data_IF_734557088104
#
_entry.id   IF_734557088104
#
_cell.length_a   1.000
_cell.length_b   1.000
_cell.length_c   1.000
_cell.angle_alpha   90.00
_cell.angle_beta   90.00
_cell.angle_gamma   90.00
#
_symmetry.space_group_name_H-M   'P 1'
#
loop_
_entity.id
_entity.type
_entity.pdbx_description
1 polymer ?
#
# COMPACT_ATOMS: atom_id res chain seq x y z
N UNK A 1 5.59 26.96 6.05
CA UNK A 1 5.65 25.51 6.10
C UNK A 1 4.45 25.73 7.15
N UNK A 2 3.11 24.51 6.83
CA UNK A 2 2.14 24.63 7.24
C UNK A 2 2.06 23.38 8.10
N UNK A 3 1.58 23.40 9.32
CA UNK A 3 1.52 22.02 10.16
C UNK A 3 -0.52 21.81 10.28
N UNK A 4 -0.56 20.31 9.70
CA UNK A 4 -2.07 19.77 9.62
C UNK A 4 -1.80 18.42 10.31
N UNK A 5 -2.39 18.55 11.80
CA UNK A 5 -2.70 17.14 12.81
C UNK A 5 -3.81 16.38 11.88
N UNK A 6 -3.60 15.19 11.24
CA UNK A 6 -4.41 14.76 10.31
C UNK A 6 -3.96 13.14 10.28
N UNK A 7 -4.86 12.17 10.01
CA UNK A 7 -4.79 11.11 9.52
C UNK A 7 -4.84 10.75 8.37
N UNK A 8 -3.90 10.14 7.73
CA UNK A 8 -3.67 9.46 6.23
C UNK A 8 -5.07 9.31 5.84
N UNK A 9 -5.61 8.66 6.38
CA UNK A 9 -7.05 8.42 5.94
C UNK A 9 -8.23 9.60 5.45
N UNK A 10 -7.26 10.66 6.07
CA UNK A 10 -8.75 12.30 5.93
C UNK A 10 -7.80 12.83 4.84
N UNK A 11 -6.33 12.50 4.10
CA UNK A 11 -5.78 13.91 3.13
C UNK A 11 -6.43 14.21 2.16
N UNK A 12 -7.79 13.70 2.01
CA UNK A 12 -8.80 14.02 0.79
C UNK A 12 -9.19 16.00 1.39
N UNK A 13 -8.97 15.74 3.13
CA UNK A 13 -9.45 17.15 3.24
C UNK A 13 -8.51 18.16 2.95
N UNK A 14 -7.10 17.99 2.43
CA UNK A 14 -6.13 18.62 2.20
C UNK A 14 -7.12 19.63 0.93
N UNK A 15 -7.62 19.18 0.05
CA UNK A 15 -8.31 19.77 -1.33
C UNK A 15 -7.37 19.88 -2.12
N UNK A 16 -6.03 19.54 -2.03
CA UNK A 16 -4.78 19.87 -3.08
C UNK A 16 -3.84 19.14 -3.52
N UNK A 17 -3.29 19.06 -4.49
CA UNK A 17 -2.17 18.11 -4.50
C UNK A 17 -1.09 18.91 -4.93
N UNK A 18 0.10 17.69 -4.73
CA UNK A 18 1.64 18.07 -4.45
C UNK A 18 2.43 18.13 -5.28
N UNK A 19 3.71 18.03 -6.06
CA UNK A 19 4.12 17.71 -7.01
C UNK A 19 4.74 16.50 -6.53
N UNK A 20 5.39 16.71 -4.92
CA UNK A 20 5.96 15.80 -4.35
C UNK A 20 5.61 15.10 -2.96
N UNK A 21 5.47 14.05 -2.64
CA UNK A 21 4.70 13.41 -1.40
C UNK A 21 6.01 13.23 -0.69
N UNK A 22 5.76 13.21 0.62
CA UNK A 22 6.85 12.18 1.08
C UNK A 22 6.24 11.37 2.16
N UNK A 23 6.20 10.15 2.31
CA UNK A 23 5.36 9.20 3.25
C UNK A 23 6.14 8.07 3.61
N UNK A 24 7.52 8.61 4.38
CA UNK A 24 8.42 7.65 5.02
C UNK A 24 8.25 7.32 6.54
N UNK A 25 8.14 6.30 7.49
CA UNK A 25 7.76 5.98 8.60
C UNK A 25 6.38 5.45 9.09
N UNK A 26 5.40 5.24 8.27
CA UNK A 26 4.07 5.25 8.28
C UNK A 26 2.94 3.95 7.76
N UNK A 27 3.56 3.44 6.82
CA UNK A 27 2.58 2.47 6.15
C UNK A 27 2.16 1.15 7.29
N UNK A 28 3.66 0.49 7.82
CA UNK A 28 3.63 -0.22 8.54
C UNK A 28 3.13 0.10 9.94
N UNK A 29 2.55 1.45 10.56
CA UNK A 29 1.90 1.71 11.43
C UNK A 29 0.48 1.36 11.44
N UNK A 30 -0.30 1.45 9.67
CA UNK A 30 -1.26 1.69 9.18
C UNK A 30 -2.22 0.28 9.59
N UNK A 31 -3.43 0.49 10.06
CA UNK A 31 -5.00 -1.15 9.97
C UNK A 31 -4.90 -1.29 8.05
N UNK A 32 -4.95 -0.20 7.22
CA UNK A 32 -5.57 -0.51 6.09
C UNK A 32 -4.74 -0.17 4.79
N UNK A 33 -3.21 -0.56 4.85
CA UNK A 33 -2.03 0.25 4.31
C UNK A 33 -2.75 0.36 2.24
N UNK A 34 -3.23 -0.04 2.18
CA UNK A 34 -3.37 0.09 0.58
C UNK A 34 -4.14 1.15 0.62
N UNK A 35 -5.26 0.98 1.13
CA UNK A 35 -5.98 2.12 1.25
C UNK A 35 -5.68 3.47 1.34
N UNK A 36 -4.56 3.64 2.43
CA UNK A 36 -3.78 4.57 2.52
C UNK A 36 -3.09 5.03 1.85
N UNK A 37 -2.30 4.48 0.55
CA UNK A 37 -1.82 4.46 -0.45
C UNK A 37 -2.76 4.61 -1.84
N UNK A 38 -4.09 4.00 -1.61
CA UNK A 38 -4.75 4.85 -2.96
C UNK A 38 -5.37 6.22 -2.06
N UNK A 39 -5.63 6.46 -1.35
CA UNK A 39 -6.01 7.43 -0.67
C UNK A 39 -4.74 8.86 -1.01
N UNK A 40 -3.20 8.54 -1.33
CA UNK A 40 -2.47 9.44 -1.54
C UNK A 40 -2.30 9.34 -3.08
N UNK A 41 -2.55 8.70 -3.59
CA UNK A 41 -2.73 9.03 -5.71
C UNK A 41 -3.94 9.15 -5.42
N UNK A 42 -4.63 9.49 -4.95
CA UNK A 42 -6.29 9.81 -5.25
C UNK A 42 -6.34 11.70 -4.90
N UNK A 43 -5.75 11.62 -3.66
CA UNK A 43 -6.04 13.11 -3.48
C UNK A 43 -4.96 14.17 -3.26
N UNK A 44 -3.50 13.54 -3.08
CA UNK A 44 -2.48 14.68 -2.85
C UNK A 44 -1.53 13.94 -2.94
N UNK A 45 -1.07 13.34 -4.07
CA UNK A 45 0.01 13.05 -5.11
C UNK A 45 0.10 13.48 -6.59
N UNK A 46 0.25 14.70 -6.96
CA UNK A 46 0.47 15.39 -8.26
C UNK A 46 1.67 14.80 -9.11
N UNK A 47 2.47 14.47 -8.65
CA UNK A 47 3.53 14.03 -9.60
C UNK A 47 4.44 12.83 -9.18
N UNK A 48 4.73 12.92 -8.10
CA UNK A 48 5.99 12.18 -7.17
C UNK A 48 5.68 12.08 -5.74
N UNK A 49 6.20 10.57 -5.62
CA UNK A 49 6.04 10.16 -4.11
C UNK A 49 7.54 9.78 -3.52
N UNK A 50 8.16 10.27 -2.75
CA UNK A 50 9.08 9.29 -1.97
C UNK A 50 8.53 8.31 -0.31
N UNK A 51 8.55 6.58 -0.96
CA UNK A 51 8.43 5.85 0.01
C UNK A 51 8.89 5.24 0.63
N UNK A 52 9.01 5.20 2.33
CA UNK A 52 9.87 4.17 2.95
C UNK A 52 8.67 3.05 4.11
N UNK A 53 8.92 2.00 3.97
CA UNK A 53 8.13 1.61 5.29
C UNK A 53 9.24 0.58 5.61
N UNK A 54 8.90 0.11 6.91
CA UNK A 54 9.90 -0.85 7.72
C UNK A 54 9.48 -2.21 6.40
N UNK A 55 10.60 -3.46 6.02
CA UNK A 55 10.38 -4.65 5.26
C UNK A 55 10.78 -6.06 6.29
N UNK A 56 10.72 -6.70 6.41
CA UNK A 56 11.19 -7.95 6.69
C UNK A 56 10.80 -9.28 5.66
N UNK A 57 11.42 -10.23 5.44
CA UNK A 57 11.92 -11.30 4.84
C UNK A 57 13.04 -10.81 3.55
N UNK A 58 12.93 -11.48 2.07
CA UNK A 58 13.61 -11.79 1.51
C UNK A 58 13.69 -10.57 0.42
N UNK A 59 15.16 -10.20 0.17
CA UNK A 59 15.12 -8.85 -1.18
C UNK A 59 14.91 -9.45 -2.69
N UNK A 60 14.17 -11.18 -3.14
CA UNK A 60 14.29 -11.43 -3.99
C UNK A 60 13.08 -10.68 -4.45
N UNK A 61 13.36 -10.56 -5.88
CA UNK A 61 12.53 -10.54 -6.83
C UNK A 61 11.52 -11.51 -7.79
N UNK A 62 10.75 -12.27 -7.47
CA UNK A 62 10.50 -13.18 -8.46
C UNK A 62 9.30 -13.10 -9.42
N UNK A 63 9.61 -13.15 -11.09
CA UNK A 63 8.23 -12.82 -11.97
C UNK A 63 7.29 -13.60 -12.08
N UNK A 64 6.52 -13.07 -10.87
CA UNK A 64 4.74 -13.48 -10.82
C UNK A 64 4.25 -13.12 -12.29
N UNK A 65 3.93 -14.53 -12.37
CA UNK A 65 2.61 -14.27 -13.76
C UNK A 65 1.25 -12.92 -13.66
N UNK A 66 1.14 -12.38 -14.40
CA UNK A 66 -0.06 -11.86 -14.37
C UNK A 66 -1.46 -12.24 -14.33
N UNK A 67 -1.42 -13.53 -14.42
CA UNK A 67 -2.90 -13.95 -14.36
C UNK A 67 -2.01 -15.53 -13.33
N UNK A 68 -2.52 -15.63 -12.28
CA UNK A 68 -2.61 -16.58 -11.34
C UNK A 68 -3.29 -18.08 -11.80
N UNK A 69 -3.21 -19.09 -12.44
CA UNK A 69 -3.96 -20.33 -11.88
C UNK A 69 -4.08 -20.76 -10.78
N UNK A 70 -5.28 -21.38 -10.33
CA UNK A 70 -5.46 -21.57 -9.31
C UNK A 70 -4.42 -23.09 -8.66
N UNK A 71 -4.56 -24.08 -9.95
CA UNK A 71 -3.29 -24.75 -9.58
C UNK A 71 -2.45 -25.31 -10.56
N UNK A 72 -1.61 -26.11 -10.37
CA UNK A 72 -0.58 -25.82 -11.22
C UNK A 72 -1.18 -26.80 -12.32
N UNK A 73 -0.77 -27.11 -14.12
CA UNK A 73 -0.84 -27.55 -15.09
C UNK A 73 -1.45 -28.99 -15.02
N UNK A 74 -2.28 -29.45 -15.10
CA UNK A 74 -2.78 -30.93 -15.17
C UNK A 74 -3.19 -31.72 -13.65
N UNK A 75 -2.97 -30.82 -12.35
CA UNK A 75 -2.69 -30.99 -11.09
C UNK A 75 -3.76 -30.45 -10.38
N UNK A 76 -3.91 -30.89 -8.93
CA UNK A 76 -5.25 -30.38 -7.95
C UNK A 76 -4.41 -29.80 -6.95
N UNK A 77 -2.93 -29.53 -7.14
CA UNK A 77 -1.82 -28.73 -6.31
C UNK A 77 -1.91 -27.02 -6.54
N UNK A 78 -1.82 -26.49 -5.30
CA UNK A 78 -1.61 -24.99 -5.53
C UNK A 78 -0.22 -24.87 -6.16
N UNK A 79 0.26 -23.59 -6.58
CA UNK A 79 1.29 -23.33 -7.20
C UNK A 79 2.32 -22.95 -6.30
N UNK A 80 3.60 -23.41 -6.34
CA UNK A 80 4.59 -23.30 -5.34
C UNK A 80 5.28 -21.90 -5.48
N UNK A 81 4.80 -20.82 -6.19
CA UNK A 81 5.43 -19.56 -6.45
C UNK A 81 5.17 -18.91 -5.02
N UNK A 82 3.90 -19.04 -4.16
CA UNK A 82 3.56 -18.27 -3.00
C UNK A 82 4.64 -18.36 -1.94
N UNK A 83 5.30 -19.63 -2.18
CA UNK A 83 6.58 -19.71 -1.29
C UNK A 83 7.81 -19.66 -1.27
N UNK A 84 7.99 -18.88 -2.43
CA UNK A 84 9.53 -18.61 -3.22
C UNK A 84 9.32 -17.39 -2.84
N UNK A 85 10.87 -17.21 -2.37
CA UNK A 85 11.73 -15.90 -0.98
C UNK A 85 10.86 -14.88 -2.00
N UNK A 86 11.00 -14.42 -3.27
CA UNK A 86 10.72 -13.21 -4.17
C UNK A 86 9.45 -13.28 -4.54
N UNK A 87 8.49 -13.80 -3.83
CA UNK A 87 6.75 -13.67 -3.71
C UNK A 87 6.24 -12.03 -3.26
N UNK A 88 5.63 -11.69 -3.44
CA UNK A 88 5.02 -9.96 -3.12
C UNK A 88 4.40 -11.25 -1.85
N UNK A 89 5.18 -10.50 -0.10
CA UNK A 89 4.96 -11.02 1.20
C UNK A 89 4.14 -9.87 2.00
N UNK A 90 3.56 -10.25 3.10
CA UNK A 90 3.11 -8.83 4.17
C UNK A 90 3.09 -9.98 5.58
N UNK A 91 3.55 -9.57 6.04
CA UNK A 91 4.29 -10.35 7.45
C UNK A 91 3.30 -9.66 8.69
N UNK A 92 2.41 -10.35 8.59
CA UNK A 92 1.41 -9.57 10.04
C UNK A 92 1.70 -9.84 11.33
N UNK A 93 1.86 -8.55 12.40
CA UNK A 93 2.44 -8.34 13.57
C UNK A 93 0.88 -8.47 14.60
N UNK A 94 1.18 -9.46 14.74
CA UNK A 94 -0.47 -9.70 16.03
C UNK A 94 -0.22 -8.67 17.24
N UNK A 95 0.97 -8.29 17.90
CA UNK A 95 0.87 -7.95 19.27
C UNK A 95 1.84 -6.74 19.25
N UNK A 96 2.93 -6.92 19.58
CA UNK A 96 3.81 -5.53 19.47
C UNK A 96 5.65 -6.27 19.05
N UNK A 97 5.89 -4.96 18.48
CA UNK A 97 7.28 -5.35 17.95
C UNK A 97 8.41 -4.42 18.27
N UNK A 98 9.10 -4.78 18.96
CA UNK A 98 10.28 -3.67 19.63
C UNK A 98 9.60 -2.90 20.41
N UNK A 99 8.80 -3.41 21.29
CA UNK A 99 7.98 -2.83 22.45
C UNK A 99 7.08 -1.48 21.88
N UNK A 100 6.79 -1.88 20.34
CA UNK A 100 5.35 -0.98 19.73
C UNK A 100 4.64 -1.60 18.89
N UNK A 101 3.41 -1.33 19.26
CA UNK A 101 2.06 -2.20 19.42
C UNK A 101 1.82 -1.42 18.22
N UNK A 102 1.82 -0.57 17.74
CA UNK A 102 1.16 0.14 16.52
C UNK A 102 1.90 -0.32 15.18
N UNK A 103 2.41 -1.11 15.24
CA UNK A 103 2.75 -2.26 14.10
C UNK A 103 2.54 -3.01 13.55
N UNK A 104 1.63 -3.50 12.56
CA UNK A 104 0.85 -4.47 12.04
C UNK A 104 1.20 -5.20 10.93
N UNK A 105 2.04 -4.27 10.15
CA UNK A 105 2.91 -5.29 8.83
C UNK A 105 4.34 -4.69 8.39
N UNK A 106 4.58 -6.36 8.03
CA UNK A 106 6.28 -5.65 7.91
C UNK A 106 6.18 -6.34 5.68
N UNK A 107 6.31 -5.81 4.90
CA UNK A 107 6.00 -6.56 3.55
C UNK A 107 7.55 -6.81 3.69
N UNK A 108 8.10 -8.17 2.73
CA UNK A 108 9.31 -8.26 1.63
C UNK A 108 9.34 -7.26 0.77
N UNK A 109 10.70 -7.23 0.03
CA UNK A 109 10.73 -6.02 -0.93
C UNK A 109 9.54 -6.06 -2.15
N UNK A 110 9.65 -7.47 -2.77
CA UNK A 110 8.18 -7.89 -3.63
C UNK A 110 7.14 -7.39 -3.26
N UNK A 111 6.42 -7.33 -1.81
CA UNK A 111 5.20 -7.05 -1.53
C UNK A 111 5.08 -5.33 -1.57
N UNK A 112 6.24 -4.99 -0.91
CA UNK A 112 6.32 -3.08 -1.24
C UNK A 112 5.93 -2.68 -2.01
N UNK A 113 6.67 -3.61 -2.97
CA UNK A 113 6.97 -2.93 -4.92
C UNK A 113 5.32 -3.38 -5.40
N UNK A 114 4.69 -4.20 -4.96
CA UNK A 114 3.72 -4.69 -5.20
C UNK A 114 2.39 -4.17 -4.67
N UNK A 115 2.22 -3.41 -3.84
CA UNK A 115 1.43 -2.30 -3.27
C UNK A 115 1.70 -0.99 -3.93
N UNK A 116 2.80 -0.79 -4.02
CA UNK A 116 2.92 0.61 -4.93
C UNK A 116 2.60 0.34 -6.34
N UNK A 117 2.76 -0.63 -7.27
CA UNK A 117 2.04 -1.01 -8.31
C UNK A 117 0.51 -0.93 -8.34
N UNK A 118 0.31 -1.66 -7.58
CA UNK A 118 -1.35 -1.40 -7.21
C UNK A 118 -2.01 -0.44 -6.94
N UNK A 119 -1.50 0.64 -6.05
CA UNK A 119 -1.37 1.80 -5.59
C UNK A 119 -1.53 3.06 -7.09
N UNK A 120 -0.95 2.28 -8.15
CA UNK A 120 -0.94 3.32 -8.96
C UNK A 120 -0.14 4.18 -9.07
N UNK A 121 1.63 3.63 -8.78
CA UNK A 121 2.88 3.96 -8.82
C UNK A 121 3.44 3.09 -9.72
N UNK A 122 4.44 4.03 -10.34
CA UNK A 122 5.78 3.00 -11.22
C UNK A 122 7.07 3.87 -10.15
N UNK A 123 7.83 2.89 -10.19
CA UNK A 123 9.19 2.65 -9.40
C UNK A 123 10.34 3.63 -9.75
N UNK A 124 10.53 4.83 -10.10
CA UNK A 124 11.59 5.44 -10.70
C UNK A 124 13.11 5.14 -10.04
N UNK A 125 13.41 4.61 -8.72
CA UNK A 125 14.44 4.34 -8.16
C UNK A 125 14.06 3.73 -7.09
N UNK A 126 14.83 3.15 -6.24
CA UNK A 126 14.89 2.02 -5.05
C UNK A 126 16.64 2.49 -4.31
N UNK A 127 16.75 4.38 -3.66
CA UNK A 127 18.18 4.32 -3.49
C UNK A 127 18.18 3.52 -2.34
N UNK A 128 17.93 3.28 -1.29
CA UNK A 128 17.96 2.35 0.05
C UNK A 128 17.17 1.26 -0.26
N UNK A 129 17.59 0.44 0.36
CA UNK A 129 16.36 -1.04 0.96
C UNK A 129 15.24 -0.95 1.39
N UNK A 130 14.75 0.21 1.67
CA UNK A 130 13.28 0.19 2.35
C UNK A 130 12.72 1.38 1.70
N UNK A 131 13.75 2.47 0.64
CA UNK A 131 13.01 3.89 0.46
C UNK A 131 13.02 3.20 -1.25
N UNK A 132 11.69 4.27 -1.63
CA UNK A 132 11.53 3.54 -3.28
C UNK A 132 11.20 5.70 -3.50
N UNK A 133 11.77 5.94 -4.87
CA UNK A 133 11.45 6.93 -5.70
C UNK A 133 10.05 6.93 -6.57
N UNK A 134 8.81 7.21 -6.59
CA UNK A 134 7.82 7.23 -7.30
C UNK A 134 7.54 7.80 -7.82
N UNK A 135 6.49 7.76 -9.00
CA UNK A 135 6.04 8.58 -9.84
C UNK A 135 4.62 7.81 -10.18
N UNK A 136 3.97 8.74 -10.00
CA UNK A 136 2.20 8.54 -10.36
C UNK A 136 1.98 7.71 -11.99
N UNK A 137 1.24 6.89 -11.75
CA UNK A 137 0.90 6.13 -12.62
C UNK A 137 -1.18 6.00 -12.90
N UNK A 138 -0.90 5.16 -14.22
CA UNK A 138 -2.22 4.63 -14.50
C UNK A 138 -2.82 3.82 -12.94
N UNK A 139 -3.74 3.75 -12.26
CA UNK A 139 -4.15 2.74 -11.34
C UNK A 139 -4.59 1.55 -12.28
N UNK A 140 -3.80 0.86 -12.16
CA UNK A 140 -4.70 -1.36 -12.50
C UNK A 140 -6.15 -1.10 -12.16
N UNK A 141 -6.92 -1.69 -13.33
CA UNK A 141 -8.10 -1.84 -13.10
C UNK A 141 -9.54 -0.95 -13.17
N UNK A 142 -8.68 0.25 -13.11
CA UNK A 142 -9.94 1.44 -12.79
C UNK A 142 -10.97 1.48 -13.95
N UNK A 143 -10.86 0.67 -14.35
CA UNK A 143 -12.13 0.46 -15.51
C UNK A 143 -13.20 -0.28 -14.60
N UNK A 144 -13.19 -0.67 -13.48
CA UNK A 144 -14.11 -1.69 -12.73
C UNK A 144 -14.24 -0.95 -11.51
N UNK A 145 -14.10 0.07 -11.20
CA UNK A 145 -13.98 0.99 -10.27
C UNK A 145 -13.01 1.59 -9.32
N UNK A 146 -13.07 2.60 -8.75
CA UNK A 146 -12.44 3.36 -7.76
C UNK A 146 -11.79 2.63 -6.89
N UNK A 147 -10.72 2.68 -6.41
CA UNK A 147 -9.48 1.73 -5.69
C UNK A 147 -9.82 3.01 -4.53
N UNK A 148 -9.61 3.83 -4.20
CA UNK A 148 -10.12 3.89 -2.82
C UNK A 148 -11.52 4.45 -2.18
N UNK A 149 -11.71 3.55 -1.39
CA UNK A 149 -12.95 2.90 -0.76
C UNK A 149 -13.49 3.93 0.82
N UNK A 150 -14.54 4.55 0.35
CA UNK A 150 -15.19 5.36 1.68
C UNK A 150 -16.02 4.42 2.22
N UNK A 151 -15.77 4.48 3.48
CA UNK A 151 -16.71 3.55 4.91
C UNK A 151 -18.11 4.89 4.78
N UNK A 152 -19.80 4.32 4.40
CA UNK A 152 -20.80 4.68 4.27
C UNK A 152 -20.85 5.42 5.78
N UNK A 153 -21.24 6.47 5.90
CA UNK A 153 -21.41 7.58 6.91
C UNK A 153 -22.40 6.85 7.41
N UNK A 154 -23.19 5.95 8.91
CA UNK A 154 -24.69 5.90 9.19
C UNK A 154 -25.54 7.30 8.73
N UNK A 155 -26.88 6.99 8.05
CA UNK A 155 -27.39 8.48 7.81
C UNK A 155 -28.11 8.29 9.82
N UNK A 156 -27.38 9.65 10.06
CA UNK A 156 -27.63 10.45 11.47
C UNK A 156 -28.97 11.25 11.53
N UNK A 157 -29.97 10.03 10.81
CA UNK A 157 -31.46 10.43 10.70
C UNK A 157 -31.84 10.90 12.12
N UNK A 158 -32.05 11.67 12.63
CA UNK A 158 -32.27 12.25 14.33
C UNK A 158 -33.49 11.76 14.46
N UNK A 159 -33.15 10.41 15.78
CA UNK A 159 -34.47 10.79 16.72
C UNK A 159 -33.91 11.43 17.84
N UNK A 160 -34.60 12.76 18.12
CA UNK A 160 -34.35 13.21 19.67
C UNK A 160 -35.49 12.46 20.57
N UNK A 161 -34.83 11.70 21.76
CA UNK A 161 -35.90 11.48 22.56
C UNK A 161 -35.16 11.87 24.01
#
# INVERSE_FOLDING_TARGET
VEFRNLSVYDVAALGERFDIVIFMGVLYHLRHPLLALDLIREHVAGDMMLFQTMQQGSDDLADVPADHPFHKPGTFDPPDYFDEPGYPKMHFIEREFSHDWTNWWAPNRAGSEAMLRAAGFTIESHPEHDVYLCRVAPVPYAEYGPAAVYPARADTHGDPR
#
